data_IF_265608867255
#
_entry.id   IF_265608867255
#
_cell.length_a   1.000
_cell.length_b   1.000
_cell.length_c   1.000
_cell.angle_alpha   90.00
_cell.angle_beta   90.00
_cell.angle_gamma   90.00
#
_symmetry.space_group_name_H-M   'P 1'
#
loop_
_entity.id
_entity.type
_entity.pdbx_description
1 polymer ?
#
# COMPACT_ATOMS: atom_id res chain seq x y z
N UNK A 1 11.19 -13.32 20.90
CA UNK A 1 11.25 -12.19 19.76
C UNK A 1 9.64 -11.33 19.62
N UNK A 2 8.92 -10.52 20.10
CA UNK A 2 7.58 -10.04 19.70
C UNK A 2 6.37 -11.20 20.23
N UNK A 3 6.32 -11.55 21.83
CA UNK A 3 5.47 -12.16 22.11
C UNK A 3 3.65 -11.69 21.66
N UNK A 4 3.03 -12.76 21.51
CA UNK A 4 1.43 -11.84 21.17
C UNK A 4 0.92 -10.95 21.73
N UNK A 5 0.61 -10.87 23.03
CA UNK A 5 -0.49 -10.62 23.87
C UNK A 5 0.37 -9.07 24.07
N UNK A 6 2.00 -9.03 24.33
CA UNK A 6 2.69 -7.85 24.27
C UNK A 6 2.82 -7.39 23.47
N UNK A 7 2.88 -7.89 22.44
CA UNK A 7 2.80 -6.77 20.94
C UNK A 7 1.92 -6.34 20.79
N UNK A 8 0.55 -7.24 20.80
CA UNK A 8 -0.85 -6.50 20.27
C UNK A 8 -1.42 -5.32 21.32
N UNK A 9 -1.11 -5.59 22.59
CA UNK A 9 -0.85 -4.62 23.76
C UNK A 9 -0.14 -3.36 23.16
N UNK A 10 1.20 -3.32 22.81
CA UNK A 10 1.92 -2.42 22.80
C UNK A 10 1.51 -1.71 21.47
N UNK A 11 0.96 -2.22 20.43
CA UNK A 11 0.70 -2.25 18.92
C UNK A 11 -0.86 -0.97 19.65
N UNK A 12 -1.88 -1.46 20.09
CA UNK A 12 -3.15 -1.15 20.36
C UNK A 12 -2.99 0.52 20.95
N UNK A 13 -1.77 0.60 22.24
CA UNK A 13 -1.41 1.47 23.50
C UNK A 13 -0.96 2.65 21.94
N UNK A 14 -0.03 2.39 21.60
CA UNK A 14 0.73 3.01 20.72
C UNK A 14 0.12 3.34 18.88
N UNK A 15 -1.30 3.25 19.20
CA UNK A 15 -2.06 3.30 18.20
C UNK A 15 -1.05 3.09 16.77
N UNK A 16 -0.62 1.96 17.01
CA UNK A 16 0.06 0.80 15.60
C UNK A 16 1.16 1.81 14.91
N UNK A 17 1.93 3.06 16.01
CA UNK A 17 2.73 3.42 15.49
C UNK A 17 4.23 2.40 14.80
N UNK A 18 4.09 2.28 13.78
CA UNK A 18 5.07 0.98 13.04
C UNK A 18 6.99 1.39 14.04
N UNK A 19 7.43 3.16 13.93
CA UNK A 19 8.41 3.74 14.39
C UNK A 19 8.56 3.52 15.88
N UNK A 20 7.58 3.67 16.66
CA UNK A 20 7.87 3.47 18.15
C UNK A 20 7.51 1.76 18.38
N UNK A 21 6.56 1.03 17.47
CA UNK A 21 6.97 -0.82 17.91
C UNK A 21 8.14 -0.84 17.46
N UNK A 22 8.86 -0.47 16.45
CA UNK A 22 10.21 -0.89 15.92
C UNK A 22 10.94 -1.07 16.91
N UNK A 23 11.16 0.30 17.60
CA UNK A 23 12.17 0.85 18.62
C UNK A 23 11.78 0.30 20.11
N UNK A 24 10.35 -0.02 20.39
CA UNK A 24 10.15 -0.67 21.94
C UNK A 24 10.51 -2.36 21.58
N UNK A 25 10.75 -3.00 20.31
CA UNK A 25 11.00 -4.30 20.35
C UNK A 25 12.43 -5.06 19.60
N UNK A 26 13.06 -3.63 19.31
CA UNK A 26 14.52 -3.98 18.32
C UNK A 26 14.91 -4.73 17.47
N UNK A 27 13.28 -4.07 16.72
CA UNK A 27 13.70 -4.60 15.03
C UNK A 27 13.36 -3.81 13.98
N UNK A 28 13.57 -4.12 13.04
CA UNK A 28 13.40 -3.52 11.72
C UNK A 28 11.78 -3.03 11.22
N UNK A 29 12.07 -2.12 10.50
CA UNK A 29 10.26 -1.71 10.27
C UNK A 29 9.53 -3.15 9.25
N UNK A 30 10.46 -3.93 8.16
CA UNK A 30 9.74 -4.53 7.38
C UNK A 30 9.00 -5.96 8.58
N UNK A 31 10.09 -5.94 9.48
CA UNK A 31 9.70 -7.31 10.55
C UNK A 31 8.64 -6.87 11.42
N UNK A 32 8.38 -5.45 11.64
CA UNK A 32 7.62 -4.95 12.55
C UNK A 32 5.81 -4.91 11.67
N UNK A 33 6.03 -4.37 10.38
CA UNK A 33 5.17 -4.67 9.46
C UNK A 33 4.34 -6.34 9.64
N UNK A 34 5.25 -6.78 8.82
CA UNK A 34 4.94 -8.36 8.69
C UNK A 34 4.34 -8.78 10.47
N UNK A 35 5.28 -8.47 11.85
CA UNK A 35 4.01 -8.97 12.47
C UNK A 35 2.87 -8.49 13.22
N UNK A 36 3.03 -7.36 12.82
CA UNK A 36 1.30 -6.59 12.28
C UNK A 36 0.47 -7.31 11.38
N UNK A 37 0.73 -7.68 10.55
CA UNK A 37 -0.09 -8.99 9.31
C UNK A 37 -0.28 -9.97 10.41
N UNK A 38 -0.16 -10.26 11.24
CA UNK A 38 -0.01 -11.55 11.83
C UNK A 38 -0.61 -11.85 12.66
N UNK A 39 -1.59 -10.85 13.44
CA UNK A 39 -2.39 -10.51 14.43
C UNK A 39 -4.06 -11.05 14.70
N UNK A 40 -4.13 -12.16 13.83
CA UNK A 40 -5.17 -12.55 13.85
C UNK A 40 -5.64 -14.06 15.02
N UNK A 41 -5.20 -14.23 15.88
CA UNK A 41 -5.89 -14.82 17.20
C UNK A 41 -6.91 -14.61 17.52
N UNK A 42 -7.80 -15.96 17.67
CA UNK A 42 -9.59 -15.63 17.64
C UNK A 42 -10.04 -14.95 18.78
N UNK A 43 -9.48 -14.89 20.21
CA UNK A 43 -9.61 -14.43 21.21
C UNK A 43 -8.89 -12.58 20.89
N UNK A 44 -8.31 -12.44 20.20
CA UNK A 44 -7.38 -11.22 20.17
C UNK A 44 -6.86 -10.72 19.40
N UNK A 45 -7.78 -10.35 18.58
CA UNK A 45 -7.48 -9.82 16.64
C UNK A 45 -7.38 -8.41 16.77
N UNK A 46 -6.15 -7.65 16.35
CA UNK A 46 -5.58 -7.01 15.95
C UNK A 46 -6.02 -6.15 14.54
N UNK A 47 -5.70 -4.75 14.09
CA UNK A 47 -6.61 -4.61 13.08
C UNK A 47 -5.87 -5.67 11.78
N UNK A 48 -6.96 -6.40 11.06
CA UNK A 48 -6.34 -6.82 9.82
C UNK A 48 -5.53 -5.98 8.54
N UNK A 49 -4.70 -6.07 9.03
CA UNK A 49 -3.55 -6.19 7.94
C UNK A 49 -3.15 -6.57 6.44
N UNK A 50 -3.06 -5.64 5.34
CA UNK A 50 -2.03 -6.29 4.47
C UNK A 50 -1.08 -5.79 4.23
N UNK A 51 -0.01 -6.80 4.00
CA UNK A 51 1.46 -6.72 3.97
C UNK A 51 2.31 -6.86 2.67
N UNK A 52 2.46 -6.11 1.76
CA UNK A 52 3.41 -5.85 0.40
C UNK A 52 4.87 -5.62 0.87
N UNK A 53 5.57 -6.09 0.02
CA UNK A 53 7.07 -5.86 -0.67
C UNK A 53 7.46 -6.08 -1.96
N UNK A 54 7.84 -4.80 -2.47
CA UNK A 54 7.90 -4.57 -3.72
C UNK A 54 9.06 -3.86 -3.64
N UNK A 55 9.97 -3.67 -5.18
CA UNK A 55 10.79 -2.89 -5.27
C UNK A 55 11.18 -1.60 -6.39
N UNK A 56 12.00 -1.26 -6.88
CA UNK A 56 11.71 -0.07 -7.60
C UNK A 56 10.68 -0.22 -8.98
N UNK A 57 10.95 -1.96 -9.88
CA UNK A 57 10.85 -2.21 -10.87
C UNK A 57 9.30 -2.22 -10.92
N UNK A 58 8.91 -2.43 -9.76
CA UNK A 58 7.33 -3.10 -9.82
C UNK A 58 7.33 -4.65 -9.35
N UNK A 59 8.55 -5.22 -9.09
CA UNK A 59 8.46 -6.65 -8.54
C UNK A 59 7.97 -6.44 -7.23
N UNK A 60 7.15 -6.80 -6.94
CA UNK A 60 5.90 -7.75 -5.59
C UNK A 60 7.12 -8.90 -5.23
N UNK A 61 7.92 -9.16 -4.42
CA UNK A 61 8.30 -10.20 -3.60
C UNK A 61 7.56 -10.57 -2.60
N UNK A 62 6.50 -10.13 -1.89
CA UNK A 62 6.00 -10.86 -1.03
C UNK A 62 4.52 -10.12 -0.77
N UNK A 63 3.71 -11.08 -0.23
CA UNK A 63 2.52 -10.77 -0.33
C UNK A 63 1.90 -11.43 1.01
N UNK A 64 1.36 -10.62 2.25
CA UNK A 64 0.68 -11.63 3.29
C UNK A 64 -0.67 -10.62 3.72
N UNK A 65 -1.82 -11.35 3.85
CA UNK A 65 -3.25 -10.54 4.16
C UNK A 65 -3.62 -11.83 5.43
N UNK A 66 -4.61 -10.59 5.86
CA UNK A 66 -5.10 -11.45 7.27
C UNK A 66 -6.75 -11.61 6.78
N UNK A 67 -6.91 -11.05 5.54
CA UNK A 67 -8.49 -11.37 5.03
C UNK A 67 -8.23 -11.46 3.59
N UNK A 68 -9.26 -11.44 2.81
CA UNK A 68 -9.65 -11.57 1.48
C UNK A 68 -9.01 -9.91 0.80
N UNK A 69 -8.41 -9.95 -0.07
CA UNK A 69 -7.83 -8.40 -0.54
C UNK A 69 -7.81 -8.03 -2.09
N UNK A 70 -7.37 -6.97 -2.40
CA UNK A 70 -7.71 -6.83 -4.43
C UNK A 70 -6.05 -7.52 -4.56
N UNK A 71 -5.13 -7.50 -3.79
CA UNK A 71 -3.81 -7.53 -4.17
C UNK A 71 -2.96 -8.76 -3.35
N UNK A 72 -4.04 -9.60 -3.14
CA UNK A 72 -3.88 -10.96 -2.69
C UNK A 72 -3.23 -11.89 -2.92
N UNK A 73 -3.57 -12.05 -4.63
CA UNK A 73 -2.55 -12.76 -5.28
C UNK A 73 -2.47 -12.53 -6.53
N UNK A 74 -2.90 -11.11 -7.57
CA UNK A 74 -2.52 -10.96 -8.26
C UNK A 74 -2.38 -9.17 -8.38
N UNK A 75 -1.89 -7.93 -9.72
CA UNK A 75 -1.98 -6.92 -9.12
C UNK A 75 -1.27 -5.97 -8.35
N UNK A 76 -1.62 -4.88 -8.05
CA UNK A 76 -0.78 -4.14 -7.54
C UNK A 76 0.13 -3.00 -8.41
N UNK A 77 0.16 -2.86 -9.49
CA UNK A 77 1.39 -2.46 -10.68
C UNK A 77 0.64 -0.71 -10.54
N UNK A 78 -0.58 -0.62 -10.33
CA UNK A 78 -0.94 0.95 -10.45
C UNK A 78 0.08 1.91 -9.87
N UNK A 79 0.51 3.01 -10.59
CA UNK A 79 1.34 3.84 -10.55
C UNK A 79 1.15 5.27 -9.23
N UNK A 80 -0.64 5.57 -9.11
CA UNK A 80 -0.60 5.78 -8.51
C UNK A 80 -1.04 5.95 -7.04
N UNK A 81 -0.38 4.49 -6.87
CA UNK A 81 -0.46 3.50 -5.09
C UNK A 81 1.04 4.38 -4.56
N UNK A 82 0.83 4.95 -3.19
CA UNK A 82 1.81 5.60 -2.79
C UNK A 82 3.21 4.40 -2.37
N UNK A 83 2.81 3.51 -2.68
CA UNK A 83 4.34 2.21 -2.39
C UNK A 83 5.16 2.91 -3.56
N UNK A 84 4.87 2.98 -5.02
CA UNK A 84 5.83 3.42 -5.34
C UNK A 84 6.40 4.39 -5.37
N UNK A 85 5.90 5.89 -4.68
CA UNK A 85 5.99 6.77 -4.87
C UNK A 85 6.88 6.96 -3.47
N UNK A 86 6.89 5.86 -2.47
CA UNK A 86 8.39 5.93 -1.61
C UNK A 86 9.69 5.43 -2.10
N UNK A 87 9.61 5.16 -3.11
CA UNK A 87 11.34 5.44 -3.88
C UNK A 87 11.49 6.71 -3.97
N UNK A 88 10.75 7.31 -4.50
CA UNK A 88 11.04 9.01 -4.57
C UNK A 88 11.57 9.90 -2.93
N UNK A 89 10.80 8.70 -1.90
CA UNK A 89 11.04 10.04 -0.79
C UNK A 89 11.72 8.97 0.66
N UNK A 90 13.00 8.35 -0.04
CA UNK A 90 13.59 6.92 0.63
C UNK A 90 13.45 7.76 2.31
N UNK A 91 13.29 6.05 3.51
CA UNK A 91 12.93 6.34 4.54
C UNK A 91 11.99 7.28 5.13
N UNK A 92 11.14 7.89 3.89
CA UNK A 92 9.80 8.50 4.88
C UNK A 92 8.85 7.92 4.70
N UNK A 93 8.10 7.96 5.83
CA UNK A 93 6.16 6.95 5.68
C UNK A 93 5.52 8.33 5.18
N UNK A 94 4.87 7.18 4.18
CA UNK A 94 3.97 7.97 3.00
C UNK A 94 2.36 7.25 3.75
N UNK A 95 1.68 8.07 3.58
CA UNK A 95 0.12 7.54 4.06
C UNK A 95 -0.64 8.08 2.73
N UNK A 96 -1.55 6.53 2.45
CA UNK A 96 -2.54 7.10 1.57
C UNK A 96 -4.05 6.61 1.57
N UNK A 97 -4.79 7.67 1.56
CA UNK A 97 -6.28 6.78 1.40
C UNK A 97 -6.66 6.48 -0.11
N UNK A 98 -6.71 5.40 -0.38
CA UNK A 98 -7.17 4.31 -2.03
C UNK A 98 -8.14 3.94 -1.99
N UNK A 99 -8.90 3.97 -3.07
CA UNK A 99 -10.07 3.64 -3.57
C UNK A 99 -9.83 2.19 -4.06
N UNK A 100 -10.43 1.48 -4.28
CA UNK A 100 -10.32 0.43 -5.45
C UNK A 100 -11.49 0.92 -6.47
N UNK A 101 -11.34 0.22 -7.78
CA UNK A 101 -12.50 0.07 -8.73
C UNK A 101 -14.29 0.06 -8.32
N UNK A 102 -14.36 -0.99 -7.37
CA UNK A 102 -15.23 -1.41 -6.72
C UNK A 102 -15.95 -0.64 -5.24
N UNK A 103 -15.00 0.53 -5.24
CA UNK A 103 -15.03 1.68 -3.85
C UNK A 103 -15.11 1.23 -2.78
N UNK A 104 -14.55 0.30 -2.60
CA UNK A 104 -13.61 -0.20 -1.15
C UNK A 104 -12.49 0.89 -1.58
N UNK A 105 -12.59 1.26 0.15
CA UNK A 105 -11.38 2.45 0.16
C UNK A 105 -10.03 1.67 1.57
N UNK A 106 -9.18 1.94 1.38
CA UNK A 106 -8.02 1.39 2.29
C UNK A 106 -7.16 2.87 2.87
N UNK A 107 -6.96 2.52 3.86
CA UNK A 107 -5.36 3.21 4.09
C UNK A 107 -4.18 2.63 4.01
N UNK A 108 -2.82 3.28 3.14
CA UNK A 108 -2.27 2.55 2.76
C UNK A 108 -0.62 3.33 3.75
N UNK A 109 -0.23 2.53 4.32
CA UNK A 109 1.20 3.20 4.51
C UNK A 109 2.63 2.55 4.25
N UNK A 110 3.39 3.68 3.18
CA UNK A 110 4.48 2.89 2.92
C UNK A 110 5.78 3.70 2.89
N UNK A 111 6.94 2.80 3.18
CA UNK A 111 8.10 3.84 3.46
C UNK A 111 9.65 2.47 2.52
N UNK A 112 10.40 3.29 2.34
CA UNK A 112 11.58 2.34 1.77
C UNK A 112 12.23 1.69 2.99
N UNK A 113 13.29 0.48 2.47
CA UNK A 113 13.86 -0.18 3.95
C UNK A 113 15.05 -0.49 3.13
N UNK A 114 16.49 -0.37 3.05
CA UNK A 114 17.55 -0.32 2.44
C UNK A 114 18.42 -1.63 3.07
N UNK A 115 18.85 -2.67 2.48
CA UNK A 115 19.87 -3.35 3.36
C UNK A 115 20.91 -3.46 2.22
N UNK A 116 22.27 -3.05 3.02
CA UNK A 116 23.86 -3.28 1.92
C UNK A 116 24.68 -3.53 3.30
N UNK A 117 26.02 -4.02 2.93
CA UNK A 117 27.04 -4.72 3.80
C UNK A 117 28.33 -2.79 3.14
N UNK A 118 27.86 -1.94 3.53
CA UNK A 118 28.30 -1.04 2.77
C UNK A 118 29.55 -0.76 1.73
N UNK A 119 30.36 0.58 1.25
CA UNK A 119 30.98 0.61 0.71
C UNK A 119 30.09 0.92 -1.15
N UNK A 120 30.96 1.69 -1.70
CA UNK A 120 30.61 2.43 -2.98
C UNK A 120 30.02 2.09 -3.69
N UNK A 121 31.07 0.76 -3.90
CA UNK A 121 30.68 -0.25 -5.24
C UNK A 121 29.52 -1.37 -5.29
N UNK A 122 29.21 -1.35 -3.72
CA UNK A 122 28.39 -2.85 -3.13
C UNK A 122 27.02 -2.55 -3.63
N UNK A 123 26.53 -3.48 -4.52
CA UNK A 123 25.11 -3.30 -4.37
C UNK A 123 23.95 -3.19 -3.14
N UNK A 124 23.16 -2.17 -3.42
CA UNK A 124 22.57 -2.18 -1.98
C UNK A 124 20.64 -2.95 -2.09
N UNK A 125 20.45 -3.74 -1.50
CA UNK A 125 18.90 -3.90 -2.03
C UNK A 125 17.81 -3.00 -1.52
N UNK A 126 16.94 -2.70 -1.77
CA UNK A 126 15.80 -1.58 -1.44
C UNK A 126 14.61 -1.91 -1.78
N UNK A 127 13.78 -1.87 -1.34
CA UNK A 127 12.32 -2.02 -0.95
C UNK A 127 11.76 -1.28 -0.73
N UNK A 128 10.29 -1.03 -0.52
CA UNK A 128 9.36 -0.97 -0.60
C UNK A 128 8.82 -1.42 0.41
N UNK A 129 8.14 -1.31 1.93
CA UNK A 129 7.19 -1.88 2.98
C UNK A 129 5.77 -0.90 2.25
N UNK A 130 4.75 -2.09 1.88
CA UNK A 130 3.24 -1.37 2.72
C UNK A 130 2.97 -2.03 3.55
N UNK A 131 1.94 -0.96 4.03
CA UNK A 131 0.94 -1.91 5.12
C UNK A 131 -0.08 -1.41 5.33
N UNK A 132 -1.42 -1.90 4.43
CA UNK A 132 -2.79 -1.33 4.24
C UNK A 132 -3.74 -1.90 5.27
N UNK A 133 -4.74 -1.17 5.41
CA UNK A 133 -5.76 -1.77 6.48
C UNK A 133 -7.36 -1.13 5.20
N UNK A 134 -8.31 -1.78 5.73
CA UNK A 134 -9.84 -1.20 5.02
C UNK A 134 -10.17 0.19 6.18
N UNK A 135 -10.51 1.02 5.50
CA UNK A 135 -10.43 2.52 5.84
C UNK A 135 -11.30 2.90 7.10
N UNK A 136 -12.34 1.40 7.23
CA UNK A 136 -13.55 1.36 8.76
C UNK A 136 -11.97 1.09 9.70
N UNK A 137 -10.89 0.85 9.32
CA UNK A 137 -9.73 0.71 11.17
C UNK A 137 -9.13 1.73 11.14
N UNK A 138 -8.92 2.81 10.21
CA UNK A 138 -8.05 4.09 9.81
C UNK A 138 -8.04 4.33 11.26
N UNK A 139 -9.06 4.80 11.63
CA UNK A 139 -9.02 5.58 13.32
C UNK A 139 -8.10 4.95 14.28
N UNK A 140 -8.01 3.78 13.93
CA UNK A 140 -6.72 3.07 15.32
C UNK A 140 -5.59 3.15 14.76
N UNK A 141 -5.25 3.92 14.02
CA UNK A 141 -4.07 4.15 13.21
C UNK A 141 -3.27 5.91 13.46
N UNK A 142 -2.18 5.55 14.36
CA UNK A 142 -1.55 7.25 14.35
C UNK A 142 -1.67 7.73 12.81
N UNK A 143 -1.51 7.20 11.60
CA UNK A 143 -1.30 7.54 10.30
C UNK A 143 -2.59 8.19 9.25
N UNK A 144 -3.49 7.79 10.45
CA UNK A 144 -5.16 8.70 10.02
C UNK A 144 -5.01 10.46 10.49
N UNK A 145 -4.05 10.62 11.18
CA UNK A 145 -4.33 11.81 11.87
C UNK A 145 -4.64 13.30 10.97
N UNK A 146 -5.33 13.81 11.08
CA UNK A 146 -5.13 14.93 10.11
C UNK A 146 -5.62 14.88 8.62
N UNK A 147 -6.57 13.05 8.99
CA UNK A 147 -6.92 12.61 7.15
C UNK A 147 -8.15 12.82 6.99
N UNK A 148 -9.35 13.39 6.47
CA UNK A 148 -10.50 13.48 6.39
C UNK A 148 -11.24 12.10 5.98
N UNK A 149 -11.29 10.96 6.95
CA UNK A 149 -12.19 9.67 6.52
C UNK A 149 -13.50 9.46 6.29
N UNK A 150 -14.16 10.76 6.42
CA UNK A 150 -15.93 10.83 5.81
C UNK A 150 -15.81 11.62 4.68
N UNK A 151 -14.75 12.60 4.32
CA UNK A 151 -14.77 12.79 2.62
C UNK A 151 -14.91 11.94 1.87
N UNK A 152 -15.57 11.86 0.48
CA UNK A 152 -16.04 10.36 0.09
C UNK A 152 -14.64 11.36 -1.13
N UNK A 153 -14.52 12.00 -1.61
CA UNK A 153 -13.36 12.74 -2.49
C UNK A 153 -11.82 12.59 -2.26
N UNK A 154 -12.07 12.35 -0.72
CA UNK A 154 -9.85 12.44 -0.13
C UNK A 154 -9.56 10.97 -0.35
N UNK A 155 -10.02 10.12 -1.22
CA UNK A 155 -9.48 9.10 -1.45
C UNK A 155 -8.78 9.03 -2.99
N UNK A 156 -7.74 8.73 -3.32
CA UNK A 156 -7.02 8.38 -4.35
C UNK A 156 -7.47 7.72 -5.55
N UNK A 157 -8.53 7.68 -6.56
CA UNK A 157 -8.79 6.38 -7.01
C UNK A 157 -7.74 5.70 -7.76
N UNK A 158 -7.41 4.89 -7.22
CA UNK A 158 -6.20 3.67 -8.01
C UNK A 158 -7.05 2.61 -8.51
N UNK A 159 -6.10 1.30 -9.10
CA UNK A 159 -6.47 0.29 -9.58
C UNK A 159 -5.63 -0.97 -9.00
N UNK A 160 -5.42 -2.33 -9.78
CA UNK A 160 -4.88 -3.11 -9.67
C UNK A 160 -3.70 -3.47 -10.73
N UNK A 161 -4.13 -2.64 -11.37
CA UNK A 161 -3.04 -2.66 -13.06
C UNK A 161 -3.98 -2.10 -14.13
N UNK A 162 -3.39 -1.28 -15.11
CA UNK A 162 -4.10 -0.51 -15.92
C UNK A 162 -4.54 -1.79 -17.04
N UNK A 163 -4.72 -2.58 -17.37
CA UNK A 163 -4.96 -3.41 -18.03
C UNK A 163 -6.40 -4.21 -17.72
N UNK A 164 -6.53 -4.04 -16.22
CA UNK A 164 -7.49 -4.91 -15.23
C UNK A 164 -7.94 -3.52 -14.74
N UNK A 165 -7.85 -2.52 -15.25
CA UNK A 165 -8.49 -1.74 -14.64
C UNK A 165 -9.83 -1.23 -15.42
N UNK A 166 -10.66 -0.90 -14.49
CA UNK A 166 -12.13 -0.33 -14.81
C UNK A 166 -12.17 1.19 -15.34
N UNK A 167 -11.17 1.86 -14.42
CA UNK A 167 -11.47 3.13 -14.49
C UNK A 167 -11.24 4.17 -15.51
N UNK A 168 -12.59 4.47 -15.85
CA UNK A 168 -12.33 5.50 -17.34
C UNK A 168 -11.80 6.82 -17.07
N UNK A 169 -11.42 7.50 -18.10
CA UNK A 169 -10.46 8.75 -17.87
C UNK A 169 -9.25 8.91 -16.66
N UNK A 170 -8.34 8.00 -16.72
CA UNK A 170 -7.35 8.03 -16.07
C UNK A 170 -5.99 8.91 -16.87
N UNK A 171 -5.84 9.80 -16.56
CA UNK A 171 -4.53 10.49 -17.23
C UNK A 171 -3.19 9.82 -17.04
N UNK A 172 -2.80 8.69 -15.85
CA UNK A 172 -2.12 8.19 -15.51
C UNK A 172 -2.33 6.71 -16.38
N UNK A 173 -2.82 6.75 -17.20
CA UNK A 173 -3.21 4.76 -17.50
C UNK A 173 -1.75 4.59 -18.54
N UNK A 174 -1.91 3.57 -18.11
CA UNK A 174 -0.25 2.93 -19.03
C UNK A 174 -0.87 1.99 -19.92
N UNK A 175 -1.48 1.61 -20.35
CA UNK A 175 -2.12 0.11 -21.05
C UNK A 175 -3.77 0.22 -20.96
N UNK A 176 -4.13 0.23 -22.46
CA UNK A 176 -5.84 -0.35 -22.56
C UNK A 176 -6.37 -1.28 -21.54
N UNK A 177 -7.86 -1.59 -21.30
CA UNK A 177 -7.77 -2.49 -20.57
C UNK A 177 -8.18 -3.94 -21.56
N UNK A 178 -7.82 -5.06 -21.18
CA UNK A 178 -8.23 -6.14 -21.64
C UNK A 178 -9.53 -6.24 -22.49
N UNK A 179 -9.73 -6.53 -23.39
CA UNK A 179 -11.18 -6.28 -23.78
C UNK A 179 -12.01 -5.40 -24.09
N UNK A 180 -11.24 -4.35 -23.43
CA UNK A 180 -11.63 -2.59 -23.59
C UNK A 180 -11.72 -1.97 -25.00
N UNK A 181 -12.99 -1.35 -25.51
CA UNK A 181 -12.79 -1.24 -27.26
C UNK A 181 -11.95 0.20 -27.41
N UNK A 182 -10.53 0.47 -27.84
CA UNK A 182 -10.23 1.30 -28.33
C UNK A 182 -10.78 2.59 -29.13
N UNK A 183 -11.16 4.04 -28.83
CA UNK A 183 -11.76 5.11 -29.81
C UNK A 183 -10.37 6.00 -30.15
N UNK A 184 -10.54 5.85 -31.18
CA UNK A 184 -9.47 6.78 -32.39
C UNK A 184 -10.39 7.67 -32.32
N UNK A 185 -9.82 8.91 -32.65
CA UNK A 185 -10.40 10.16 -33.11
C UNK A 185 -9.21 10.99 -33.56
N UNK A 186 -9.18 11.16 -35.18
CA UNK A 186 -8.08 11.93 -36.20
C UNK A 186 -7.79 13.38 -35.21
N UNK A 187 -9.34 13.73 -34.75
CA UNK A 187 -9.17 15.15 -34.75
C UNK A 187 -9.41 16.01 -33.22
N UNK A 188 -9.69 14.60 -32.27
CA UNK A 188 -9.02 14.70 -30.87
C UNK A 188 -7.80 14.69 -30.17
N UNK A 189 -7.43 15.79 -29.24
CA UNK A 189 -6.40 15.55 -28.33
C UNK A 189 -6.58 15.13 -27.04
N UNK A 190 -6.61 13.72 -26.38
CA UNK A 190 -7.14 13.46 -25.28
C UNK A 190 -5.97 13.74 -24.00
N UNK A 191 -6.49 14.29 -23.03
CA UNK A 191 -5.58 14.06 -21.77
C UNK A 191 -5.15 12.86 -21.46
N UNK A 192 -6.30 12.22 -21.70
CA UNK A 192 -6.20 10.39 -21.04
C UNK A 192 -5.71 9.91 -21.89
N UNK A 193 -4.82 8.77 -21.96
CA UNK A 193 -4.49 7.55 -23.26
C UNK A 193 -5.90 6.53 -22.73
N UNK A 194 -6.15 5.87 -23.53
CA UNK A 194 -7.01 4.69 -24.01
C UNK A 194 -8.49 5.18 -23.37
N UNK A 195 -8.68 6.55 -23.51
CA UNK A 195 -10.26 6.85 -22.96
C UNK A 195 -11.39 6.32 -23.78
N UNK A 196 -11.87 5.22 -22.75
CA UNK A 196 -12.97 4.50 -23.29
C UNK A 196 -14.27 5.55 -23.83
N UNK A 197 -14.82 5.17 -24.75
CA UNK A 197 -16.02 5.60 -24.68
C UNK A 197 -17.00 5.43 -24.02
#
# INVERSE_FOLDING_TARGET
MMPYGQFLESAESLRYDIDLLRQRFGVGFEVTCHRLSTLQRIDARGVPFFFVRVDRAGNISKRQSATDFHFSRVGGTCPLWNVYEAFAQPGRILRQLAQMPDGRTYLWIARTVARGHGGYAAPTKTFAIALGCDARHAGRLVYSQGLDLDDPSAPTPIGAGCKVCERKGCPQRAFPPMGGKIVVDENERRLEPYSAA
#
